data_IF_479873663391
#
_entry.id   IF_479873663391
#
_cell.length_a   1.000
_cell.length_b   1.000
_cell.length_c   1.000
_cell.angle_alpha   90.00
_cell.angle_beta   90.00
_cell.angle_gamma   90.00
#
_symmetry.space_group_name_H-M   'P 1'
#
loop_
_entity.id
_entity.type
_entity.pdbx_description
1 polymer ?
#
# COMPACT_ATOMS: atom_id res chain seq x y z
N UNK A 1 -8.36 -21.13 -13.40
CA UNK A 1 -7.20 -19.89 -13.54
C UNK A 1 -6.74 -20.40 -15.67
N UNK A 2 -7.40 -19.50 -16.00
CA UNK A 2 -7.13 -19.75 -17.74
C UNK A 2 -5.60 -19.72 -17.98
N UNK A 3 -5.46 -20.84 -19.10
CA UNK A 3 -4.21 -21.00 -19.88
C UNK A 3 -3.33 -20.55 -20.68
N UNK A 4 -3.56 -19.39 -20.34
CA UNK A 4 -3.13 -17.91 -21.55
C UNK A 4 -1.46 -17.98 -21.18
N UNK A 5 -0.42 -18.19 -21.58
CA UNK A 5 0.63 -17.60 -21.39
C UNK A 5 1.13 -16.49 -20.96
N UNK A 6 2.05 -16.78 -20.22
CA UNK A 6 3.17 -15.50 -19.76
C UNK A 6 3.10 -14.12 -21.32
N UNK A 7 3.13 -13.31 -20.92
CA UNK A 7 3.71 -12.25 -21.80
C UNK A 7 5.32 -12.57 -22.11
N UNK A 8 5.93 -11.92 -23.19
CA UNK A 8 7.19 -12.04 -23.80
C UNK A 8 7.51 -10.93 -23.24
N UNK A 9 8.72 -10.08 -23.19
CA UNK A 9 9.53 -9.54 -22.63
C UNK A 9 9.20 -7.82 -23.81
N UNK A 10 8.85 -8.26 -25.35
CA UNK A 10 8.78 -7.68 -26.32
C UNK A 10 7.18 -7.03 -26.26
N UNK A 11 5.85 -8.08 -25.73
CA UNK A 11 4.71 -7.64 -25.56
C UNK A 11 4.81 -6.62 -24.65
N UNK A 12 5.13 -6.78 -23.24
CA UNK A 12 5.30 -5.57 -21.89
C UNK A 12 5.65 -4.56 -22.48
N UNK A 13 7.30 -4.48 -23.44
CA UNK A 13 7.38 -3.30 -23.74
C UNK A 13 6.36 -2.40 -24.51
N UNK A 14 5.65 -3.00 -25.57
CA UNK A 14 4.54 -2.26 -26.16
C UNK A 14 3.00 -2.01 -24.94
N UNK A 15 3.11 -2.72 -24.04
CA UNK A 15 1.72 -2.20 -23.26
C UNK A 15 2.33 -0.81 -22.07
N UNK A 16 3.68 -0.47 -21.94
CA UNK A 16 4.68 0.23 -21.31
C UNK A 16 4.53 1.28 -22.59
N UNK A 17 4.94 1.32 -23.78
CA UNK A 17 5.08 2.24 -24.52
C UNK A 17 3.05 2.56 -24.53
N UNK A 18 2.80 2.29 -24.51
CA UNK A 18 1.38 2.00 -24.64
C UNK A 18 0.37 3.34 -23.47
N UNK A 19 1.26 3.11 -22.53
CA UNK A 19 0.31 3.34 -21.45
C UNK A 19 0.04 5.22 -21.33
N UNK A 20 1.02 5.93 -21.90
CA UNK A 20 0.94 7.29 -22.48
C UNK A 20 -0.07 7.68 -23.22
N UNK A 21 -0.50 7.11 -24.12
CA UNK A 21 -1.48 6.90 -25.50
C UNK A 21 -2.61 6.48 -24.46
N UNK A 22 -2.95 5.63 -23.64
CA UNK A 22 -3.95 5.20 -23.10
C UNK A 22 -4.61 5.95 -21.91
N UNK A 23 -3.51 6.95 -21.53
CA UNK A 23 -4.15 7.69 -20.27
C UNK A 23 -4.17 9.25 -21.18
N UNK A 24 -4.28 9.40 -22.30
CA UNK A 24 -4.88 10.62 -23.30
C UNK A 24 -6.55 9.99 -24.11
N UNK A 25 -6.77 8.91 -23.49
CA UNK A 25 -8.09 8.79 -24.44
C UNK A 25 -9.40 8.54 -22.85
N UNK A 26 -10.61 8.41 -23.49
CA UNK A 26 -11.66 8.64 -22.69
C UNK A 26 -11.95 7.27 -21.91
N UNK A 27 -11.58 6.98 -20.55
CA UNK A 27 -12.01 5.88 -20.19
C UNK A 27 -10.75 5.28 -19.48
N UNK A 28 -9.62 5.61 -19.86
CA UNK A 28 -8.18 4.72 -19.66
C UNK A 28 -7.71 4.88 -18.61
N UNK A 29 -8.67 5.35 -17.43
CA UNK A 29 -8.37 5.60 -16.13
C UNK A 29 -8.29 4.09 -15.55
N UNK A 30 -9.34 3.51 -15.77
CA UNK A 30 -9.74 1.98 -15.11
C UNK A 30 -8.81 1.14 -15.47
N UNK A 31 -8.58 1.14 -17.19
CA UNK A 31 -8.13 0.36 -18.15
C UNK A 31 -6.60 0.46 -17.34
N UNK A 32 -5.87 1.51 -16.81
CA UNK A 32 -4.67 1.62 -16.66
C UNK A 32 -4.31 1.32 -15.34
N UNK A 33 -5.30 1.08 -14.38
CA UNK A 33 -5.57 1.04 -13.05
C UNK A 33 -5.49 -0.19 -13.03
N UNK A 34 -5.74 -1.03 -13.50
CA UNK A 34 -6.19 -2.58 -14.04
C UNK A 34 -4.38 -2.93 -14.12
N UNK A 35 -3.20 -2.55 -14.54
CA UNK A 35 -2.74 -2.70 -14.68
C UNK A 35 -1.88 -2.59 -13.15
N UNK A 36 -2.13 -2.35 -12.13
CA UNK A 36 -1.83 -2.00 -10.97
C UNK A 36 -2.08 -3.15 -10.08
N UNK A 37 -3.04 -3.67 -10.87
CA UNK A 37 -3.42 -4.86 -9.81
C UNK A 37 -2.76 -6.26 -9.60
N UNK A 38 -2.80 -6.78 -8.60
CA UNK A 38 -1.58 -7.89 -8.63
C UNK A 38 -2.16 -9.16 -9.29
N UNK A 39 -2.91 -9.73 -10.29
CA UNK A 39 -3.48 -10.70 -10.88
C UNK A 39 -3.18 -10.16 -12.18
N UNK A 40 -2.64 -8.75 -12.57
CA UNK A 40 -2.33 -8.64 -13.33
C UNK A 40 -2.02 -8.97 -14.59
N UNK A 41 -2.28 -9.46 -15.65
CA UNK A 41 -1.80 -10.31 -16.76
C UNK A 41 -0.61 -10.22 -17.66
N UNK A 42 0.30 -8.76 -17.15
CA UNK A 42 1.50 -8.31 -17.43
C UNK A 42 2.53 -9.28 -16.25
N UNK A 43 1.93 -9.85 -15.23
CA UNK A 43 2.54 -10.13 -14.09
C UNK A 43 2.64 -11.87 -13.98
N UNK A 44 1.24 -12.40 -14.89
CA UNK A 44 1.31 -13.92 -14.73
C UNK A 44 2.19 -14.49 -15.51
N UNK A 45 3.08 -15.77 -14.61
CA UNK A 45 4.15 -16.41 -14.65
C UNK A 45 5.79 -16.16 -14.49
N UNK A 46 5.49 -14.77 -13.20
CA UNK A 46 6.80 -13.57 -13.24
C UNK A 46 7.23 -14.20 -11.57
N UNK A 47 8.43 -13.94 -11.53
CA UNK A 47 8.64 -13.94 -10.11
C UNK A 47 8.92 -13.05 -9.09
N UNK A 48 8.89 -12.88 -8.00
CA UNK A 48 8.34 -11.76 -7.15
C UNK A 48 9.11 -10.47 -7.22
N UNK A 49 10.38 -10.62 -7.63
CA UNK A 49 11.37 -9.60 -8.20
C UNK A 49 11.14 -9.29 -9.12
N UNK A 50 10.82 -10.23 -10.05
CA UNK A 50 10.14 -9.48 -11.80
C UNK A 50 8.88 -8.70 -11.61
N UNK A 51 8.35 -9.09 -10.73
CA UNK A 51 6.95 -7.95 -10.77
C UNK A 51 7.67 -7.02 -10.19
N UNK A 52 7.89 -7.08 -8.91
CA UNK A 52 8.31 -5.75 -8.50
C UNK A 52 8.86 -4.68 -9.10
N UNK A 53 9.87 -5.07 -9.94
CA UNK A 53 10.67 -4.52 -11.29
C UNK A 53 9.87 -4.02 -12.38
N UNK A 54 9.10 -4.67 -12.72
CA UNK A 54 7.71 -4.49 -13.68
C UNK A 54 7.07 -3.48 -12.98
N UNK A 55 6.07 -4.07 -12.30
CA UNK A 55 5.14 -2.57 -11.36
C UNK A 55 5.77 -1.31 -10.71
N UNK A 56 7.25 -1.45 -10.73
CA UNK A 56 7.56 0.01 -10.55
C UNK A 56 7.79 0.90 -12.17
N UNK A 57 8.21 -0.03 -13.14
CA UNK A 57 7.62 0.43 -14.23
C UNK A 57 6.40 1.29 -14.57
N UNK A 58 5.48 0.43 -14.40
CA UNK A 58 3.77 0.50 -14.67
C UNK A 58 4.08 1.18 -13.91
N UNK A 59 3.71 2.28 -12.62
CA UNK A 59 3.64 2.86 -11.87
C UNK A 59 4.60 4.10 -12.38
N UNK A 60 5.48 3.93 -12.77
CA UNK A 60 6.32 5.36 -13.26
C UNK A 60 5.66 5.80 -14.50
N UNK A 61 5.16 4.91 -15.46
CA UNK A 61 4.88 5.12 -17.28
C UNK A 61 3.18 5.76 -16.49
N UNK A 62 2.45 5.33 -15.62
CA UNK A 62 1.43 6.32 -15.39
C UNK A 62 1.77 7.17 -14.60
N UNK A 63 2.15 7.80 -13.52
CA UNK A 63 2.17 8.76 -13.40
C UNK A 63 2.97 9.84 -14.52
N UNK A 64 4.09 9.65 -15.01
CA UNK A 64 4.68 10.67 -15.99
C UNK A 64 3.83 10.72 -16.88
N UNK A 65 2.70 9.89 -17.08
CA UNK A 65 1.74 9.92 -18.23
C UNK A 65 0.66 11.30 -17.69
N UNK A 66 0.68 11.50 -16.60
CA UNK A 66 -0.54 12.63 -16.11
C UNK A 66 -1.26 12.41 -14.92
N UNK A 67 -1.17 10.84 -14.61
CA UNK A 67 -2.41 10.41 -13.09
C UNK A 67 -1.66 10.13 -12.08
N UNK A 68 -0.56 10.69 -11.51
CA UNK A 68 -0.30 10.69 -10.52
C UNK A 68 -0.90 10.76 -9.44
N UNK A 69 -1.82 11.06 -9.42
CA UNK A 69 -3.69 11.15 -8.14
C UNK A 69 -3.80 9.57 -7.97
N UNK A 70 -4.07 9.38 -8.97
CA UNK A 70 -4.91 8.05 -9.25
C UNK A 70 -3.70 6.83 -8.74
N UNK A 71 -2.80 6.99 -8.29
CA UNK A 71 -1.82 6.33 -8.43
C UNK A 71 -1.23 6.00 -6.52
N UNK A 72 -2.27 7.60 -5.86
CA UNK A 72 -1.68 7.68 -4.27
C UNK A 72 -1.85 6.45 -3.21
N UNK A 73 -2.76 5.15 -3.71
CA UNK A 73 -2.93 3.89 -3.07
C UNK A 73 -1.36 3.22 -3.16
N UNK A 74 -1.20 3.01 -4.02
CA UNK A 74 -0.37 1.96 -4.30
C UNK A 74 1.37 2.91 -4.13
N UNK A 75 1.38 3.97 -4.34
CA UNK A 75 2.62 5.30 -3.82
C UNK A 75 2.51 4.82 -2.22
N UNK A 76 1.41 4.68 -1.41
CA UNK A 76 1.35 4.96 0.26
C UNK A 76 1.85 3.55 0.32
N UNK A 77 1.12 2.30 0.03
CA UNK A 77 1.52 1.00 -0.04
C UNK A 77 3.52 0.57 -0.13
N UNK A 78 3.48 1.63 -1.22
CA UNK A 78 5.20 1.22 -1.53
C UNK A 78 5.75 1.73 -0.41
N UNK A 79 5.81 3.05 -0.11
CA UNK A 79 6.49 3.45 0.68
C UNK A 79 6.10 3.29 2.67
N UNK A 80 5.07 2.35 2.66
CA UNK A 80 4.91 1.94 3.67
C UNK A 80 5.25 0.52 4.19
N UNK A 81 5.70 -0.07 3.07
CA UNK A 81 6.02 -1.66 3.21
C UNK A 81 7.10 -2.50 2.75
N UNK A 82 7.45 -1.48 1.57
CA UNK A 82 8.13 -2.13 0.17
C UNK A 82 9.43 -2.00 0.60
N UNK A 83 10.33 -2.94 0.21
CA UNK A 83 11.78 -3.46 0.23
C UNK A 83 12.94 -3.43 -1.11
N UNK A 84 11.75 -2.95 -2.67
CA UNK A 84 12.66 -3.04 -3.52
C UNK A 84 13.05 -1.69 -3.49
N UNK A 85 14.52 -1.54 -4.43
CA UNK A 85 15.00 -0.42 -4.70
C UNK A 85 14.17 0.86 -5.62
N UNK A 86 13.95 -0.01 -7.02
CA UNK A 86 12.82 0.35 -8.31
C UNK A 86 11.36 0.82 -7.59
N UNK A 87 10.70 -0.36 -7.03
CA UNK A 87 9.62 0.06 -6.16
C UNK A 87 9.13 1.73 -5.82
N UNK A 88 9.81 1.48 -4.75
CA UNK A 88 10.26 2.89 -4.10
C UNK A 88 10.78 4.34 -4.73
N UNK A 89 11.54 3.87 -5.46
CA UNK A 89 11.75 5.08 -6.58
C UNK A 89 11.27 5.21 -7.45
N UNK A 90 9.78 4.53 -8.17
CA UNK A 90 8.73 4.95 -8.69
C UNK A 90 7.90 5.80 -7.76
N UNK A 91 7.81 5.34 -6.54
CA UNK A 91 6.54 5.88 -6.10
C UNK A 91 7.29 7.18 -5.68
N UNK A 92 8.09 7.45 -5.44
CA UNK A 92 9.10 8.63 -4.64
C UNK A 92 8.62 9.70 -5.97
N UNK A 93 9.03 9.45 -7.44
CA UNK A 93 8.91 10.01 -8.50
C UNK A 93 7.52 10.02 -8.20
N UNK A 94 6.44 9.28 -8.64
CA UNK A 94 4.56 9.77 -8.74
C UNK A 94 4.31 10.67 -7.32
N UNK A 95 5.17 10.24 -6.58
CA UNK A 95 4.56 11.23 -5.22
C UNK A 95 5.07 13.10 -5.25
N UNK A 96 5.59 13.06 -6.31
CA UNK A 96 6.14 14.41 -6.98
C UNK A 96 5.39 15.19 -7.39
N UNK A 97 4.18 14.27 -8.00
CA UNK A 97 2.90 14.64 -9.31
C UNK A 97 1.36 14.80 -8.63
N UNK A 98 1.66 14.10 -6.77
CA UNK A 98 0.23 13.90 -6.44
C UNK A 98 -0.03 15.36 -5.77
N UNK A 99 -0.73 15.81 -5.70
CA UNK A 99 -1.35 17.01 -4.76
C UNK A 99 -3.24 16.87 -4.52
N UNK A 100 -3.41 17.30 -2.92
CA UNK A 100 -2.22 17.50 -2.01
C UNK A 100 -1.21 16.37 -1.48
N UNK A 101 -0.08 16.31 -1.01
CA UNK A 101 -0.03 15.07 -0.36
C UNK A 101 -0.55 15.11 0.90
N UNK A 102 -0.73 13.64 1.34
CA UNK A 102 -1.02 13.21 2.98
C UNK A 102 -0.13 14.11 3.92
N UNK A 103 -0.27 13.75 4.81
CA UNK A 103 0.65 14.80 6.08
C UNK A 103 1.36 13.51 6.81
N UNK A 104 1.69 12.62 6.31
CA UNK A 104 2.15 11.26 6.88
C UNK A 104 3.43 11.04 5.47
N UNK A 105 3.33 11.59 4.43
CA UNK A 105 3.94 11.19 3.60
C UNK A 105 5.63 11.42 4.03
N UNK A 106 5.99 12.36 4.51
CA UNK A 106 7.61 13.02 5.14
C UNK A 106 7.92 11.29 5.61
N UNK A 107 7.28 11.19 6.76
CA UNK A 107 7.57 10.18 7.53
C UNK A 107 7.68 8.39 6.93
N UNK A 108 7.10 8.39 6.07
CA UNK A 108 6.98 7.57 4.95
C UNK A 108 8.20 7.33 4.23
N UNK A 109 8.99 8.49 3.69
CA UNK A 109 9.84 8.34 2.92
C UNK A 109 11.08 8.49 3.66
N UNK A 110 11.23 8.60 4.96
CA UNK A 110 12.27 8.40 5.92
C UNK A 110 12.36 7.11 6.14
N UNK A 111 11.07 6.54 6.54
CA UNK A 111 10.94 4.98 6.75
C UNK A 111 11.16 4.12 6.00
N UNK A 112 11.29 4.56 4.23
CA UNK A 112 11.65 4.07 3.44
C UNK A 112 12.94 4.32 2.99
N UNK A 113 13.92 5.25 2.95
CA UNK A 113 15.05 5.16 3.08
C UNK A 113 16.02 4.77 3.69
N UNK A 114 15.47 4.49 5.29
CA UNK A 114 16.13 3.44 6.09
C UNK A 114 16.30 1.98 5.86
N UNK A 115 14.91 1.65 5.48
CA UNK A 115 15.26 0.41 5.12
C UNK A 115 15.26 -0.03 4.13
N UNK A 116 16.03 0.74 3.26
CA UNK A 116 16.64 0.45 1.53
C UNK A 116 18.27 0.57 2.00
N UNK A 117 18.85 1.77 2.63
CA UNK A 117 20.05 2.00 3.07
C UNK A 117 21.03 1.39 3.02
N UNK A 118 21.12 -0.22 2.97
CA UNK A 118 22.12 -1.39 2.93
C UNK A 118 22.27 -1.99 1.38
N UNK A 119 20.48 -1.24 0.24
CA UNK A 119 20.95 -2.53 -0.77
C UNK A 119 20.32 -1.42 -1.42
N UNK A 120 21.01 0.12 -1.30
CA UNK A 120 20.58 1.46 -2.49
C UNK A 120 20.98 0.73 -3.86
N UNK A 121 20.50 1.11 -5.44
CA UNK A 121 20.82 0.91 -6.40
C UNK A 121 20.11 2.01 -7.37
N UNK A 122 21.07 2.22 -8.40
CA UNK A 122 20.83 2.79 -9.42
C UNK A 122 19.09 2.68 -10.40
N UNK A 123 18.69 2.87 -10.37
CA UNK A 123 17.23 3.37 -10.97
C UNK A 123 16.96 4.47 -12.30
N UNK A 124 16.21 3.29 -13.34
CA UNK A 124 15.65 4.43 -14.24
C UNK A 124 14.39 3.51 -14.90
N UNK A 125 13.47 4.23 -15.85
CA UNK A 125 12.39 3.98 -15.73
C UNK A 125 12.04 4.01 -17.45
N UNK A 126 12.82 5.06 -17.92
CA UNK A 126 12.51 5.46 -19.36
C UNK A 126 12.83 4.22 -20.79
N UNK A 127 13.66 2.72 -20.12
CA UNK A 127 13.75 1.82 -21.27
C UNK A 127 13.31 0.63 -20.20
N UNK A 128 12.67 -0.13 -21.11
CA UNK A 128 12.24 -1.63 -20.88
C UNK A 128 12.64 -2.69 -21.63
N UNK A 129 13.29 -3.71 -21.54
CA UNK A 129 13.71 -4.31 -19.78
C UNK A 129 14.78 -3.14 -19.97
N UNK A 130 15.15 -2.38 -18.35
CA UNK A 130 16.14 -1.32 -17.94
C UNK A 130 17.18 -2.19 -18.09
N UNK A 131 18.83 -1.81 -18.36
CA UNK A 131 19.97 -2.13 -18.59
C UNK A 131 20.67 -2.04 -17.16
N UNK A 132 21.25 -2.79 -16.69
CA UNK A 132 21.97 -3.35 -15.24
C UNK A 132 22.22 -1.97 -14.29
N UNK A 133 23.45 -0.97 -15.34
CA UNK A 133 24.24 0.00 -15.10
C UNK A 133 23.49 1.40 -15.72
N UNK A 134 22.28 1.67 -16.22
CA UNK A 134 21.59 2.73 -16.92
C UNK A 134 21.67 3.56 -15.97
N UNK A 135 21.06 3.58 -14.82
CA UNK A 135 20.29 4.71 -14.35
C UNK A 135 21.28 6.05 -13.31
N UNK A 136 20.93 7.28 -13.88
CA UNK A 136 21.17 8.41 -13.54
C UNK A 136 20.98 9.04 -11.74
N UNK A 137 19.92 8.40 -11.16
CA UNK A 137 19.47 8.45 -9.90
C UNK A 137 19.67 7.02 -9.30
N UNK A 138 19.69 7.09 -7.41
CA UNK A 138 20.01 5.79 -7.01
C UNK A 138 18.07 5.96 -6.10
N UNK A 139 17.63 4.94 -5.87
CA UNK A 139 16.53 4.95 -5.31
C UNK A 139 16.39 5.72 -4.05
N UNK A 140 17.47 6.31 -3.29
CA UNK A 140 17.69 6.78 -2.11
C UNK A 140 17.62 8.69 -2.82
N UNK A 141 18.36 8.43 -3.41
CA UNK A 141 18.17 10.09 -4.33
C UNK A 141 16.98 10.36 -4.46
N UNK A 142 16.00 9.58 -5.19
CA UNK A 142 14.90 9.65 -5.32
C UNK A 142 13.87 9.81 -4.02
N UNK A 143 13.99 9.11 -3.17
CA UNK A 143 13.21 9.63 -1.95
C UNK A 143 13.83 10.82 -1.68
N UNK A 144 14.71 11.09 -1.42
CA UNK A 144 15.31 12.16 -1.20
C UNK A 144 14.72 13.68 -1.84
N UNK A 145 15.23 13.46 -2.98
CA UNK A 145 14.61 14.63 -3.76
C UNK A 145 12.74 14.99 -3.34
N UNK A 146 12.12 13.88 -3.42
CA UNK A 146 10.69 13.45 -3.09
C UNK A 146 10.56 14.07 -1.17
N UNK A 147 11.26 13.97 -1.02
CA UNK A 147 10.89 14.61 0.80
C UNK A 147 11.59 16.47 0.42
N UNK A 148 12.81 16.52 0.07
CA UNK A 148 12.80 17.92 -0.60
C UNK A 148 11.73 18.67 -0.87
N UNK A 149 11.04 18.50 -1.69
CA UNK A 149 9.55 18.71 -2.53
C UNK A 149 8.38 18.92 -1.44
N UNK A 150 8.58 17.87 -0.35
CA UNK A 150 6.88 18.21 0.58
C UNK A 150 7.09 19.10 1.25
N UNK A 151 5.55 20.19 1.02
CA UNK A 151 5.67 21.63 1.58
C UNK A 151 5.03 20.98 3.00
N UNK A 152 5.55 19.98 4.00
CA UNK A 152 4.71 19.52 4.65
C UNK A 152 5.61 19.48 6.24
N UNK A 153 5.14 20.05 6.85
CA UNK A 153 5.63 20.30 8.74
C UNK A 153 6.12 21.76 8.42
N UNK A 154 6.32 22.43 9.78
CA UNK A 154 7.47 23.67 9.70
C UNK A 154 8.64 23.35 9.04
N UNK A 155 9.66 24.27 8.68
CA UNK A 155 10.86 24.17 7.77
C UNK A 155 11.73 23.80 8.92
N UNK A 156 11.36 23.79 9.94
CA UNK A 156 12.18 23.41 11.43
C UNK A 156 12.61 21.97 10.97
N UNK A 157 11.50 21.41 11.04
CA UNK A 157 10.53 19.93 11.32
C UNK A 157 11.66 18.79 9.75
N UNK A 158 11.39 19.59 8.50
CA UNK A 158 11.75 19.26 7.18
C UNK A 158 13.55 19.55 7.44
N UNK A 159 14.17 20.28 7.97
CA UNK A 159 15.28 20.51 8.06
C UNK A 159 15.89 19.39 9.38
N UNK A 160 15.13 19.24 10.10
CA UNK A 160 15.88 18.11 11.08
C UNK A 160 15.57 16.70 10.60
N UNK A 161 14.85 16.15 9.92
CA UNK A 161 14.85 14.79 8.79
C UNK A 161 15.97 14.85 8.23
N UNK A 162 16.11 15.86 7.14
CA UNK A 162 17.36 15.95 6.35
C UNK A 162 18.20 16.06 6.71
N UNK A 163 18.77 16.66 8.18
CA UNK A 163 19.74 16.51 8.80
C UNK A 163 20.56 15.01 9.40
N UNK A 164 18.96 14.58 9.74
CA UNK A 164 19.37 13.27 10.73
C UNK A 164 20.18 12.18 9.61
N UNK A 165 19.36 12.15 8.47
CA UNK A 165 19.54 11.68 7.30
C UNK A 165 21.06 11.74 7.22
N UNK A 166 21.38 12.88 6.50
CA UNK A 166 22.83 13.65 6.42
C UNK A 166 23.75 13.39 7.24
N UNK A 167 23.91 13.55 8.80
CA UNK A 167 24.42 12.83 10.03
C UNK A 167 24.42 11.27 9.87
N UNK A 168 24.05 10.30 9.12
CA UNK A 168 23.61 8.84 9.29
C UNK A 168 24.87 8.38 8.13
N UNK A 169 26.33 8.05 9.20
CA UNK A 169 27.49 7.77 7.92
C UNK A 169 27.24 7.26 6.96
N UNK A 170 25.97 6.42 6.38
CA UNK A 170 25.77 5.81 5.49
C UNK A 170 24.98 6.20 4.33
N UNK A 171 25.11 8.40 3.80
CA UNK A 171 24.62 8.86 2.87
C UNK A 171 25.97 9.06 1.65
N UNK A 172 25.28 8.46 0.67
CA UNK A 172 26.34 8.36 -0.05
C UNK A 172 26.98 10.14 -0.34
N UNK A 173 27.92 10.58 -0.70
CA UNK A 173 28.54 11.90 -1.28
C UNK A 173 27.59 12.55 -2.35
N UNK A 174 26.62 11.75 -3.26
CA UNK A 174 25.77 12.55 -3.97
C UNK A 174 24.56 12.60 -3.37
N UNK A 175 23.88 11.55 -2.20
CA UNK A 175 22.96 12.28 -1.25
C UNK A 175 23.56 13.11 -0.92
N UNK A 176 24.53 13.17 -0.11
CA UNK A 176 25.20 14.52 0.96
C UNK A 176 25.19 15.60 0.22
N UNK A 177 25.43 16.07 -1.15
CA UNK A 177 25.54 16.90 -1.97
C UNK A 177 23.98 17.47 -2.40
N UNK A 178 23.19 16.35 -2.29
CA UNK A 178 21.67 17.08 -2.60
C UNK A 178 20.96 17.17 -1.53
N UNK A 179 20.95 16.07 -0.30
CA UNK A 179 21.19 16.85 1.04
C UNK A 179 21.03 18.54 1.20
N UNK A 180 22.60 18.97 1.41
CA UNK A 180 23.43 20.27 1.55
C UNK A 180 22.58 21.42 0.73
N UNK A 181 21.95 21.06 -0.74
CA UNK A 181 21.77 21.57 -2.36
C UNK A 181 20.10 21.48 -1.33
N UNK A 182 19.42 20.86 -0.90
CA UNK A 182 18.05 21.03 -0.77
C UNK A 182 18.07 21.53 1.00
N UNK A 183 18.82 21.52 1.78
CA UNK A 183 19.29 22.56 3.22
C UNK A 183 19.16 24.14 2.85
N UNK A 184 19.99 24.22 1.87
CA UNK A 184 20.35 25.33 1.56
C UNK A 184 19.35 25.85 0.98
N UNK A 185 18.77 25.56 -0.04
CA UNK A 185 17.50 26.28 -0.94
C UNK A 185 16.39 26.39 0.22
N UNK A 186 15.68 25.62 1.34
CA UNK A 186 15.11 25.63 2.34
C UNK A 186 15.83 26.28 2.98
N UNK A 187 16.92 26.70 3.06
CA UNK A 187 17.52 28.23 4.09
C UNK A 187 17.40 29.85 3.34
N UNK A 188 16.81 29.97 2.46
CA UNK A 188 16.86 31.24 1.69
C UNK A 188 15.20 31.87 1.71
N UNK A 189 14.11 31.14 2.04
CA UNK A 189 13.16 32.12 2.07
C UNK A 189 12.55 32.87 3.30
N UNK A 190 13.64 33.27 3.64
CA UNK A 190 13.88 34.24 4.90
C UNK A 190 14.20 35.53 4.72
N UNK A 191 14.06 36.07 3.16
CA UNK A 191 14.20 37.70 3.15
C UNK A 191 13.06 37.94 2.88
N UNK A 192 11.98 38.93 3.40
CA UNK A 192 11.16 39.81 2.21
C UNK A 192 11.93 41.17 2.51
N UNK A 193 13.01 41.55 1.81
CA UNK A 193 13.72 42.31 1.37
C UNK A 193 12.74 43.06 -0.03
N UNK A 194 12.19 43.81 0.22
CA UNK A 194 11.68 44.35 -0.95
C UNK A 194 12.57 45.24 -2.01
N UNK A 195 12.33 44.04 -3.05
CA UNK A 195 12.66 44.53 -4.20
C UNK A 195 11.22 44.69 -5.32
N UNK A 196 11.30 45.87 -5.95
CA UNK A 196 9.80 46.05 -6.69
C UNK A 196 10.50 45.58 -7.92
N UNK A 197 10.30 44.24 -9.27
CA UNK A 197 10.64 44.02 -9.65
C UNK A 197 8.78 44.65 -10.71
N UNK A 198 9.09 45.64 -11.20
CA UNK A 198 8.07 45.82 -12.20
C UNK A 198 7.84 44.40 -13.24
N UNK A 199 6.56 44.12 -13.33
CA UNK A 199 5.76 43.11 -13.63
C UNK A 199 4.53 43.31 -14.45
N UNK A 200 5.19 44.60 -16.10
CA UNK A 200 3.57 44.59 -16.74
C UNK A 200 2.80 45.56 -16.35
N UNK A 201 2.38 46.95 -16.84
CA UNK A 201 1.29 47.37 -16.43
C UNK A 201 0.44 47.48 -17.45
N UNK A 202 -1.06 46.71 -16.58
CA UNK A 202 -2.40 46.81 -17.91
C UNK A 202 -3.70 47.28 -17.15
N UNK A 203 -3.98 48.68 -17.08
CA UNK A 203 -4.57 49.45 -16.05
C UNK A 203 -6.49 49.22 -16.65
N UNK A 204 -6.95 48.95 -15.53
CA UNK A 204 -8.44 48.85 -15.84
C UNK A 204 -8.90 49.16 -14.14
N UNK A 205 -9.21 49.91 -14.06
CA UNK A 205 -10.00 50.32 -12.66
C UNK A 205 -11.21 50.00 -12.34
N UNK A 206 -11.78 49.91 -10.87
CA UNK A 206 -13.30 49.41 -10.65
C UNK A 206 -13.14 49.50 -8.98
N UNK A 207 -13.83 50.53 -8.95
CA UNK A 207 -13.78 50.27 -7.02
C UNK A 207 -15.10 49.53 -6.79
N UNK A 208 -15.02 49.48 -5.27
CA UNK A 208 -15.13 48.45 -4.62
C UNK A 208 -16.56 47.42 -4.25
N UNK A 209 -17.08 46.26 -4.31
CA UNK A 209 -18.45 46.46 -3.36
C UNK A 209 -18.23 45.08 -2.28
N UNK A 210 -18.42 45.50 -0.95
CA UNK A 210 -19.36 44.67 -0.54
C UNK A 210 -19.05 43.47 0.14
N UNK A 211 -18.40 43.86 1.80
CA UNK A 211 -18.33 42.11 2.80
C UNK A 211 -19.90 41.28 2.31
N UNK A 212 -19.41 39.95 2.25
CA UNK A 212 -20.66 39.10 2.48
C UNK A 212 -20.36 37.96 3.85
N UNK A 213 -20.74 37.87 5.19
CA UNK A 213 -20.12 37.46 6.26
C UNK A 213 -20.64 35.85 5.70
N UNK A 214 -19.62 34.78 6.02
CA UNK A 214 -19.82 33.44 5.77
C UNK A 214 -19.30 32.93 6.98
N UNK A 215 -21.02 32.37 7.51
CA UNK A 215 -20.73 31.57 8.84
C UNK A 215 -19.80 30.27 8.60
N UNK A 216 -18.92 30.23 9.43
CA UNK A 216 -18.22 29.22 10.59
C UNK A 216 -19.45 27.70 9.78
N UNK A 217 -18.76 27.33 9.13
CA UNK A 217 -19.62 25.28 9.16
C UNK A 217 -18.23 24.22 9.81
N UNK A 218 -18.76 24.30 11.00
CA UNK A 218 -17.23 22.95 11.57
C UNK A 218 -17.89 21.77 10.22
N UNK A 219 -16.27 21.49 10.01
CA UNK A 219 -15.91 20.11 9.40
C UNK A 219 -15.46 18.85 10.27
N UNK A 220 -16.87 18.23 10.43
CA UNK A 220 -16.46 16.65 10.97
C UNK A 220 -15.91 15.94 9.83
N UNK A 221 -14.33 15.60 9.54
CA UNK A 221 -13.88 15.14 8.53
C UNK A 221 -14.21 13.57 8.18
N UNK A 222 -14.55 12.98 7.39
CA UNK A 222 -15.42 11.80 7.27
C UNK A 222 -14.27 11.62 6.33
N UNK A 223 -13.25 10.76 6.12
CA UNK A 223 -12.26 10.83 4.67
C UNK A 223 -13.16 9.39 3.86
N UNK A 224 -14.12 10.13 2.89
CA UNK A 224 -14.30 9.13 1.15
C UNK A 224 -13.79 9.54 0.49
N UNK A 225 -12.50 9.16 -0.36
CA UNK A 225 -12.17 8.83 -1.41
C UNK A 225 -11.14 7.87 -1.78
N UNK A 226 -12.27 7.01 -2.21
CA UNK A 226 -11.66 5.64 -2.61
C UNK A 226 -12.31 5.55 -3.57
N UNK A 227 -12.37 5.90 -4.66
CA UNK A 227 -13.02 5.39 -5.89
C UNK A 227 -12.15 4.32 -6.18
N UNK A 228 -12.23 3.15 -5.80
CA UNK A 228 -12.07 1.81 -6.76
C UNK A 228 -13.64 1.62 -7.16
N UNK A 229 -13.97 1.70 -8.60
CA UNK A 229 -15.11 1.37 -8.88
C UNK A 229 -15.21 -0.07 -9.25
N UNK A 230 -14.34 -1.15 -8.26
CA UNK A 230 -15.02 -2.51 -8.43
C UNK A 230 -15.81 -3.04 -7.10
N UNK A 231 -16.80 -3.49 -7.69
CA UNK A 231 -17.33 -4.06 -6.36
C UNK A 231 -17.18 -5.01 -5.37
N UNK A 232 -17.09 -4.33 -4.07
CA UNK A 232 -16.38 -4.94 -3.21
C UNK A 232 -17.20 -5.75 -2.35
N UNK A 233 -16.45 -6.84 -1.61
CA UNK A 233 -17.32 -7.78 -1.40
C UNK A 233 -18.51 -7.55 -0.30
N UNK A 234 -19.42 -7.62 -0.43
CA UNK A 234 -20.78 -7.35 0.76
C UNK A 234 -21.07 -8.54 1.61
N UNK A 235 -20.76 -9.63 1.80
CA UNK A 235 -20.68 -11.10 2.26
C UNK A 235 -19.98 -12.19 2.13
N UNK A 236 -19.78 -12.72 3.26
CA UNK A 236 -18.82 -14.41 3.18
C UNK A 236 -19.80 -15.03 3.32
N UNK A 237 -21.06 -14.88 2.65
CA UNK A 237 -22.12 -16.42 2.66
C UNK A 237 -21.79 -17.25 1.37
N UNK A 238 -21.21 -16.79 0.13
CA UNK A 238 -20.75 -17.65 -0.69
C UNK A 238 -19.50 -18.62 -0.69
N UNK A 239 -19.00 -18.21 1.03
CA UNK A 239 -17.81 -19.05 1.12
C UNK A 239 -18.05 -20.38 2.44
N UNK A 240 -19.89 -20.20 2.93
CA UNK A 240 -20.24 -21.14 3.86
C UNK A 240 -19.41 -22.50 4.36
N UNK A 241 -20.20 -23.15 2.59
CA UNK A 241 -19.56 -24.32 2.72
C UNK A 241 -18.01 -24.90 2.19
N UNK A 242 -16.93 -23.39 2.06
CA UNK A 242 -15.51 -24.08 1.58
C UNK A 242 -15.18 -24.91 2.76
N UNK A 243 -14.22 -25.58 3.15
CA UNK A 243 -13.40 -25.72 3.89
C UNK A 243 -12.39 -25.75 4.21
N UNK A 244 -11.89 -25.45 5.62
CA UNK A 244 -11.01 -24.61 6.17
C UNK A 244 -10.11 -25.68 6.72
N UNK A 245 -8.77 -25.53 7.17
CA UNK A 245 -7.83 -26.33 7.93
C UNK A 245 -7.20 -25.44 8.82
N UNK A 246 -7.50 -25.67 10.22
CA UNK A 246 -6.59 -24.66 11.13
C UNK A 246 -4.64 -25.40 11.32
N UNK A 247 -4.01 -24.68 12.41
CA UNK A 247 -2.99 -24.61 12.20
C UNK A 247 -3.00 -26.42 13.38
N UNK A 248 -3.93 -26.59 14.27
CA UNK A 248 -4.06 -28.11 14.55
C UNK A 248 -4.76 -28.91 13.29
N UNK A 249 -4.84 -28.83 12.60
CA UNK A 249 -5.33 -29.96 11.52
C UNK A 249 -7.12 -30.14 11.61
N UNK A 250 -7.10 -29.37 12.52
CA UNK A 250 -8.68 -29.29 12.58
C UNK A 250 -9.48 -28.71 11.32
N UNK A 251 -10.34 -29.71 10.76
CA UNK A 251 -11.26 -28.96 9.79
C UNK A 251 -12.56 -28.69 9.79
N UNK A 252 -12.85 -27.39 9.18
CA UNK A 252 -14.09 -27.22 9.81
C UNK A 252 -14.86 -26.36 8.60
N UNK A 253 -15.86 -25.54 8.17
CA UNK A 253 -16.33 -25.20 6.70
C UNK A 253 -16.26 -23.30 7.13
N UNK A 254 -16.41 -22.87 6.00
CA UNK A 254 -15.99 -21.29 6.68
C UNK A 254 -17.21 -20.72 7.69
N UNK A 255 -18.57 -21.24 7.70
CA UNK A 255 -19.53 -20.85 8.23
C UNK A 255 -19.53 -21.47 9.34
N UNK A 256 -19.35 -22.54 10.28
CA UNK A 256 -18.70 -23.35 11.14
C UNK A 256 -18.08 -21.87 12.01
N UNK A 257 -17.06 -21.79 11.34
CA UNK A 257 -16.07 -20.80 11.97
C UNK A 257 -16.65 -18.88 11.95
N UNK A 258 -17.18 -18.57 11.25
CA UNK A 258 -17.77 -17.29 10.77
C UNK A 258 -18.75 -16.77 11.12
N UNK A 259 -20.06 -17.85 11.15
CA UNK A 259 -21.80 -17.19 10.85
C UNK A 259 -21.62 -17.49 12.58
N UNK A 260 -22.88 -16.16 12.84
CA UNK A 260 -23.03 -15.96 13.47
C UNK A 260 -22.46 -14.76 14.77
N UNK A 261 -21.01 -15.05 14.35
CA UNK A 261 -20.32 -14.31 15.04
C UNK A 261 -19.40 -12.60 14.50
N UNK A 262 -18.92 -11.55 14.76
CA UNK A 262 -18.33 -10.83 14.30
C UNK A 262 -17.17 -11.08 14.16
N UNK A 263 -16.29 -11.02 12.82
CA UNK A 263 -14.83 -11.41 12.66
C UNK A 263 -14.16 -10.43 12.35
N UNK A 264 -12.58 -10.57 12.55
CA UNK A 264 -11.51 -10.05 11.79
C UNK A 264 -10.66 -10.76 11.42
N UNK A 265 -10.70 -10.47 9.67
CA UNK A 265 -10.38 -11.60 9.07
C UNK A 265 -8.92 -10.69 8.33
N UNK A 266 -7.49 -11.46 8.45
CA UNK A 266 -6.24 -10.96 7.28
C UNK A 266 -6.03 -12.18 6.74
N UNK A 267 -4.87 -11.78 5.86
CA UNK A 267 -4.24 -12.79 5.06
C UNK A 267 -2.86 -12.79 4.81
N UNK A 268 -2.12 -13.83 4.85
CA UNK A 268 -0.94 -13.77 4.70
C UNK A 268 -0.41 -15.29 3.79
N UNK A 269 0.59 -15.44 3.80
CA UNK A 269 1.53 -16.80 3.56
C UNK A 269 2.97 -16.97 4.32
N UNK A 270 3.08 -18.34 4.49
CA UNK A 270 4.60 -18.32 5.30
C UNK A 270 5.86 -18.35 4.39
N UNK A 271 5.73 -17.75 3.37
CA UNK A 271 6.89 -17.97 2.48
C UNK A 271 6.78 -16.27 1.82
N UNK A 272 6.66 -15.42 2.67
CA UNK A 272 6.82 -14.22 2.67
C UNK A 272 7.88 -13.68 2.91
N UNK A 273 8.68 -13.04 2.09
CA UNK A 273 10.06 -12.59 2.29
C UNK A 273 10.19 -10.80 3.16
N UNK A 274 8.98 -10.43 3.41
CA UNK A 274 9.05 -9.52 3.51
C UNK A 274 8.39 -9.07 5.07
N UNK A 275 9.53 -8.73 6.13
CA UNK A 275 8.71 -8.87 6.85
C UNK A 275 7.92 -7.64 7.98
N UNK A 276 7.88 -6.99 6.62
CA UNK A 276 6.98 -5.35 7.09
C UNK A 276 5.31 -5.74 6.40
N UNK A 277 5.28 -6.79 5.72
CA UNK A 277 3.90 -7.05 5.04
C UNK A 277 3.31 -8.51 5.96
N UNK A 278 3.60 -9.48 5.59
CA UNK A 278 2.55 -10.62 6.01
C UNK A 278 3.06 -11.34 7.64
N UNK A 279 4.39 -11.00 8.17
CA UNK A 279 4.65 -10.83 9.28
C UNK A 279 4.63 -10.42 10.53
N UNK A 280 4.51 -8.96 10.07
CA UNK A 280 4.36 -7.75 10.74
C UNK A 280 2.05 -7.86 10.48
N UNK A 281 1.59 -8.19 9.49
CA UNK A 281 0.01 -8.31 9.81
C UNK A 281 -0.34 -9.32 11.04
N UNK A 282 0.49 -10.33 11.22
CA UNK A 282 -0.24 -11.79 11.76
C UNK A 282 0.41 -11.21 13.00
N UNK A 283 1.37 -10.36 13.52
CA UNK A 283 2.10 -9.87 14.58
C UNK A 283 0.66 -8.91 15.52
N UNK A 284 0.20 -8.17 14.54
CA UNK A 284 -0.73 -7.02 14.79
C UNK A 284 -2.01 -7.56 14.89
N UNK A 285 -2.59 -8.70 14.09
CA UNK A 285 -3.44 -9.40 14.70
C UNK A 285 -3.48 -10.24 15.95
N UNK A 286 -2.82 -10.77 15.89
CA UNK A 286 -2.28 -11.19 17.69
C UNK A 286 -2.02 -10.30 18.47
N UNK A 287 -1.95 -9.07 18.49
CA UNK A 287 -1.88 -7.93 19.57
C UNK A 287 -3.91 -7.45 19.74
N UNK A 288 -4.19 -7.64 18.49
CA UNK A 288 -5.29 -7.41 18.52
C UNK A 288 -6.01 -8.14 18.87
N UNK A 289 -5.92 -9.59 18.76
CA UNK A 289 -7.09 -10.42 19.90
C UNK A 289 -6.88 -10.64 20.82
N UNK A 290 -5.72 -9.76 21.90
CA UNK A 290 -5.80 -9.72 23.24
C UNK A 290 -6.75 -8.32 23.32
N UNK A 291 -6.44 -7.39 22.95
CA UNK A 291 -7.27 -6.31 22.98
C UNK A 291 -8.70 -6.37 23.40
N UNK A 292 -9.12 -7.24 22.03
CA UNK A 292 -10.80 -7.48 21.61
C UNK A 292 -10.83 -8.87 22.74
N UNK A 293 -10.44 -9.54 23.63
CA UNK A 293 -9.98 -10.70 24.87
C UNK A 293 -10.54 -10.19 25.72
N UNK A 294 -9.36 -8.58 26.35
CA UNK A 294 -9.47 -8.00 27.27
C UNK A 294 -11.11 -6.67 27.65
N UNK A 295 -11.83 -7.26 26.37
CA UNK A 295 -13.07 -6.40 26.54
C UNK A 295 -14.48 -7.32 26.66
N UNK A 296 -15.10 -7.16 28.07
CA UNK A 296 -16.09 -8.10 27.91
C UNK A 296 -17.15 -8.46 26.46
N UNK A 297 -16.89 -7.27 25.96
CA UNK A 297 -18.01 -6.90 25.09
C UNK A 297 -17.82 -7.76 23.65
N UNK A 298 -16.64 -7.90 23.49
CA UNK A 298 -15.49 -8.34 22.25
C UNK A 298 -15.01 -9.68 22.85
N UNK A 299 -15.39 -10.15 23.45
CA UNK A 299 -14.85 -11.60 23.52
C UNK A 299 -15.58 -12.64 22.67
N UNK A 300 -16.73 -12.23 22.20
CA UNK A 300 -17.71 -13.04 21.11
C UNK A 300 -16.73 -12.68 19.53
N UNK A 301 -15.71 -12.02 19.37
CA UNK A 301 -14.98 -11.62 18.04
C UNK A 301 -14.06 -12.83 17.74
N UNK A 302 -14.07 -13.19 16.34
CA UNK A 302 -12.97 -14.55 15.75
C UNK A 302 -11.77 -13.70 15.53
N UNK A 303 -10.79 -13.82 15.71
CA UNK A 303 -9.46 -13.26 15.12
C UNK A 303 -8.97 -14.26 14.35
N UNK A 304 -9.28 -14.18 12.47
CA UNK A 304 -8.35 -15.46 11.78
C UNK A 304 -7.13 -15.16 11.08
N UNK A 305 -6.07 -15.33 10.76
CA UNK A 305 -5.50 -15.22 9.44
C UNK A 305 -5.83 -16.28 8.61
N UNK A 306 -5.51 -16.31 6.87
CA UNK A 306 -5.66 -16.96 5.85
C UNK A 306 -4.78 -17.25 5.23
N UNK A 307 -4.25 -18.21 5.42
CA UNK A 307 -3.29 -18.44 3.73
C UNK A 307 -3.55 -17.75 2.53
N UNK A 308 -2.88 -17.17 1.57
CA UNK A 308 -2.47 -17.27 0.33
C UNK A 308 -2.40 -18.17 -0.27
N UNK A 309 -1.85 -19.29 0.43
CA UNK A 309 -0.53 -20.61 -0.31
C UNK A 309 -0.85 -21.39 0.43
N UNK A 310 -1.92 -22.24 0.49
CA UNK A 310 -2.67 -23.62 1.17
C UNK A 310 -1.66 -24.66 0.70
N UNK A 311 -1.52 -24.94 -0.50
CA UNK A 311 -0.59 -25.89 -0.61
C UNK A 311 0.50 -26.01 0.11
N UNK A 312 1.37 -25.18 0.60
CA UNK A 312 2.72 -24.67 0.83
C UNK A 312 2.83 -25.04 2.30
N UNK A 313 1.33 -24.11 3.04
CA UNK A 313 1.51 -23.73 3.98
C UNK A 313 0.62 -24.58 4.81
N UNK A 314 0.62 -26.41 4.94
CA UNK A 314 0.45 -26.67 6.04
C UNK A 314 0.24 -26.88 7.44
N UNK A 315 -0.48 -27.85 8.63
CA UNK A 315 -1.28 -27.31 9.91
C UNK A 315 0.37 -26.92 10.57
N UNK A 316 1.40 -27.83 10.43
CA UNK A 316 2.39 -27.52 11.37
C UNK A 316 3.83 -26.66 10.68
N UNK A 317 3.62 -26.01 9.71
CA UNK A 317 3.94 -24.87 8.97
C UNK A 317 3.57 -23.47 9.87
N UNK A 318 1.55 -23.63 9.75
CA UNK A 318 1.00 -22.61 10.20
C UNK A 318 1.51 -22.09 11.56
N UNK A 319 1.36 -23.17 12.71
CA UNK A 319 1.62 -23.60 14.18
C UNK A 319 2.87 -22.52 14.02
N UNK A 320 4.15 -23.08 13.40
CA UNK A 320 5.37 -22.54 14.05
C UNK A 320 5.68 -21.10 13.60
N UNK A 321 4.89 -20.77 12.31
CA UNK A 321 4.67 -19.71 11.97
C UNK A 321 4.24 -18.33 12.98
N UNK A 322 2.63 -19.18 13.65
CA UNK A 322 2.25 -18.52 15.02
C UNK A 322 2.68 -18.14 15.75
N UNK A 323 3.76 -19.28 16.08
CA UNK A 323 4.34 -19.62 17.53
C UNK A 323 5.76 -18.39 17.39
N UNK A 324 6.16 -18.53 16.42
CA UNK A 324 7.33 -17.22 15.96
C UNK A 324 6.93 -16.00 16.12
N UNK A 325 5.35 -15.62 16.00
CA UNK A 325 4.80 -14.37 16.01
C UNK A 325 3.99 -14.31 17.16
N UNK A 326 4.07 -14.91 18.03
CA UNK A 326 3.44 -14.98 19.33
C UNK A 326 1.79 -14.91 19.14
N UNK A 327 1.56 -16.04 18.47
CA UNK A 327 0.06 -15.80 17.54
C UNK A 327 -0.86 -16.35 19.38
N UNK A 328 -1.79 -16.09 19.37
CA UNK A 328 -2.51 -16.86 20.94
C UNK A 328 -2.95 -18.20 21.08
N UNK A 329 -3.13 -18.56 19.68
CA UNK A 329 -3.85 -19.74 19.23
C UNK A 329 -5.34 -20.20 19.73
N UNK A 330 -6.16 -20.71 19.64
CA UNK A 330 -7.68 -21.08 20.05
C UNK A 330 -8.51 -21.10 19.07
N UNK A 331 -10.37 -21.67 19.73
CA UNK A 331 -11.41 -21.65 19.16
C UNK A 331 -11.87 -20.22 17.99
N UNK A 332 -11.41 -18.86 18.76
CA UNK A 332 -11.38 -17.68 18.14
C UNK A 332 -10.37 -16.99 17.41
N UNK A 333 -9.24 -17.89 17.65
CA UNK A 333 -8.01 -17.10 17.47
C UNK A 333 -6.74 -17.97 16.88
N UNK A 334 -7.20 -17.76 15.28
CA UNK A 334 -6.90 -19.56 14.06
C UNK A 334 -6.35 -19.07 12.79
N UNK A 335 -4.65 -19.47 12.57
CA UNK A 335 -4.36 -19.35 11.45
C UNK A 335 -5.18 -20.73 10.30
N UNK A 336 -5.83 -20.38 9.25
CA UNK A 336 -6.38 -21.10 8.75
C UNK A 336 -5.45 -20.85 6.95
N UNK A 337 -6.05 -22.61 6.05
CA UNK A 337 -6.07 -22.75 5.14
C UNK A 337 -7.30 -23.58 4.31
N UNK A 338 -7.15 -23.59 3.38
CA UNK A 338 -8.56 -24.02 2.24
C UNK A 338 -7.94 -25.71 2.31
N UNK A 339 -8.33 -26.71 2.56
CA UNK A 339 -8.14 -27.64 2.13
C UNK A 339 -8.21 -28.42 0.76
N UNK A 340 -8.89 -27.39 -0.29
CA UNK A 340 -9.24 -27.23 -1.48
C UNK A 340 -8.78 -26.29 -2.35
N UNK A 341 -8.87 -25.61 -3.73
CA UNK A 341 -8.68 -24.71 -4.31
C UNK A 341 -9.11 -23.69 -3.87
N UNK A 342 -7.55 -22.60 -3.46
CA UNK A 342 -8.13 -21.18 -2.89
C UNK A 342 -9.16 -20.47 -3.91
N UNK A 343 -8.72 -20.12 -5.23
CA UNK A 343 -9.28 -19.74 -6.00
C UNK A 343 -10.68 -19.01 -5.86
N UNK A 344 -11.71 -20.08 -5.16
CA UNK A 344 -13.31 -19.63 -4.73
C UNK A 344 -13.31 -18.20 -3.80
N UNK A 345 -11.75 -18.71 -3.21
CA UNK A 345 -11.73 -17.59 -1.81
C UNK A 345 -11.98 -16.42 -2.66
N UNK A 346 -10.19 -16.24 -3.45
CA UNK A 346 -9.47 -15.20 -4.44
C UNK A 346 -10.97 -14.29 -5.13
N UNK A 347 -11.86 -15.34 -5.35
CA UNK A 347 -13.06 -14.80 -6.07
C UNK A 347 -14.17 -14.14 -5.43
N UNK A 348 -14.35 -14.91 -4.27
CA UNK A 348 -15.89 -14.05 -3.77
C UNK A 348 -15.36 -13.11 -2.92
N UNK A 349 -13.93 -13.12 -1.79
CA UNK A 349 -13.17 -11.52 -1.33
C UNK A 349 -12.91 -10.93 -2.51
N UNK A 350 -12.64 -11.16 -3.28
CA UNK A 350 -11.90 -9.88 -4.60
C UNK A 350 -10.70 -9.62 -4.04
N UNK A 351 -9.70 -10.77 -3.57
CA UNK A 351 -8.23 -10.88 -2.95
C UNK A 351 -6.88 -9.96 -4.01
N UNK A 352 -6.45 -9.68 -3.62
CA UNK A 352 -5.35 -8.71 -4.32
C UNK A 352 -4.30 -9.70 -4.14
N UNK A 353 -3.93 -10.82 -5.26
CA UNK A 353 -2.99 -12.11 -5.12
C UNK A 353 -2.36 -12.09 -6.14
N UNK A 354 -1.07 -12.28 -6.57
CA UNK A 354 -0.82 -12.39 -8.03
C UNK A 354 -0.08 -13.96 -7.33
N UNK A 355 0.16 -15.10 -8.38
CA UNK A 355 1.08 -15.96 -8.38
C UNK A 355 2.41 -16.21 -9.31
N UNK A 356 3.55 -16.73 -9.12
CA UNK A 356 4.26 -16.88 -10.31
C UNK A 356 4.52 -18.74 -10.29
N UNK A 357 5.51 -19.14 -10.81
CA UNK A 357 5.72 -20.34 -11.77
C UNK A 357 5.57 -21.57 -9.81
N UNK A 358 5.82 -20.69 -8.57
CA UNK A 358 5.88 -21.55 -7.42
C UNK A 358 5.40 -21.17 -6.49
N UNK A 359 4.85 -19.86 -6.02
CA UNK A 359 4.30 -19.33 -5.20
C UNK A 359 3.67 -17.77 -5.53
N UNK A 360 3.18 -17.20 -4.54
CA UNK A 360 2.65 -15.88 -4.42
C UNK A 360 3.89 -14.92 -4.89
N UNK A 361 3.90 -14.21 -5.86
CA UNK A 361 4.58 -12.88 -6.71
C UNK A 361 4.65 -11.84 -6.10
N UNK A 362 2.75 -11.01 -5.93
CA UNK A 362 2.49 -10.07 -5.26
C UNK A 362 1.57 -10.58 -4.36
N UNK A 363 0.88 -9.57 -3.67
CA UNK A 363 -0.29 -9.48 -2.61
C UNK A 363 -0.22 -7.87 -2.35
N UNK A 364 -1.70 -7.76 -1.85
CA UNK A 364 -1.81 -6.43 -0.82
C UNK A 364 -2.15 -7.15 0.50
N UNK A 365 -2.12 -6.05 1.30
CA UNK A 365 -2.00 -6.12 2.61
C UNK A 365 -3.80 -6.16 2.45
N UNK A 366 -4.44 -6.75 3.21
CA UNK A 366 -5.99 -6.97 3.77
C UNK A 366 -6.47 -7.22 5.10
N UNK A 367 -7.14 -6.51 5.61
CA UNK A 367 -7.87 -6.87 6.62
C UNK A 367 -9.69 -6.59 6.69
N UNK A 368 -10.59 -8.06 6.92
CA UNK A 368 -11.66 -7.86 6.74
C UNK A 368 -12.48 -7.59 8.00
N UNK A 369 -13.53 -6.70 8.10
CA UNK A 369 -14.44 -6.98 9.35
C UNK A 369 -15.94 -7.33 9.20
N UNK A 370 -15.71 -8.19 9.53
CA UNK A 370 -17.24 -8.66 9.34
C UNK A 370 -18.57 -8.64 10.66
N UNK A 371 -19.89 -8.59 10.40
CA UNK A 371 -20.79 -8.88 11.35
C UNK A 371 -21.04 -10.18 11.80
N UNK A 372 -21.86 -10.13 12.97
CA UNK A 372 -22.58 -11.60 13.08
C UNK A 372 -23.37 -11.94 12.07
N UNK A 373 -23.92 -11.20 11.46
CA UNK A 373 -24.64 -11.77 10.10
C UNK A 373 -24.00 -12.00 8.93
N UNK A 374 -22.60 -11.83 8.89
CA UNK A 374 -21.89 -12.28 7.89
C UNK A 374 -21.46 -10.92 6.53
N UNK A 375 -21.88 -10.05 6.92
CA UNK A 375 -21.75 -8.70 6.05
C UNK A 375 -20.29 -8.80 6.22
N UNK A 376 -19.75 -7.64 5.44
CA UNK A 376 -18.48 -7.40 5.25
C UNK A 376 -18.62 -5.42 5.86
N UNK A 377 -18.23 -4.95 6.75
CA UNK A 377 -18.77 -3.65 7.39
C UNK A 377 -17.68 -2.72 7.13
N UNK A 378 -16.80 -3.28 6.99
CA UNK A 378 -15.34 -2.36 6.97
C UNK A 378 -14.15 -3.31 6.15
N UNK A 379 -13.20 -2.71 4.90
CA UNK A 379 -12.15 -3.27 4.45
C UNK A 379 -11.24 -2.28 4.13
N UNK A 380 -9.81 -3.28 4.95
CA UNK A 380 -8.55 -2.21 5.30
C UNK A 380 -7.56 -2.46 3.69
N UNK A 381 -7.24 -1.98 2.63
CA UNK A 381 -6.46 -2.58 2.12
C UNK A 381 -5.27 -1.57 1.79
N UNK A 382 -4.33 -2.25 1.38
CA UNK A 382 -2.94 -2.43 0.87
C UNK A 382 -2.07 -1.54 1.97
N UNK A 383 -2.51 -1.15 3.16
CA UNK A 383 -1.50 -0.26 4.00
C UNK A 383 -1.67 -1.10 5.73
N UNK A 384 -0.97 -1.27 6.42
CA UNK A 384 -1.13 -1.68 7.83
C UNK A 384 -2.25 -0.34 8.54
N UNK A 385 -3.16 -1.12 9.74
CA UNK A 385 -4.17 -0.47 10.55
C UNK A 385 -3.23 -0.58 12.00
N UNK A 386 -3.44 0.29 12.67
CA UNK A 386 -3.60 0.80 13.65
C UNK A 386 -4.80 -0.19 14.96
N UNK A 387 -4.09 -0.87 15.77
CA UNK A 387 -5.23 -2.12 16.37
C UNK A 387 -6.12 -1.30 17.05
N UNK A 388 -5.75 -0.21 17.97
CA UNK A 388 -7.23 0.77 18.35
C UNK A 388 -8.01 1.08 17.91
N UNK A 389 -7.65 1.37 16.42
CA UNK A 389 -8.54 2.14 15.04
C UNK A 389 -9.60 0.66 14.91
N UNK A 390 -8.97 -0.35 15.20
CA UNK A 390 -10.23 -1.47 14.42
C UNK A 390 -11.14 -1.98 15.46
N UNK A 391 -10.17 -1.76 17.03
CA UNK A 391 -10.95 -2.40 18.43
C UNK A 391 -12.36 -1.32 18.51
N UNK A 392 -12.18 0.04 18.00
CA UNK A 392 -13.32 0.95 17.56
C UNK A 392 -14.39 0.33 16.86
N UNK A 393 -14.05 0.18 15.41
CA UNK A 393 -14.63 0.09 14.53
C UNK A 393 -14.97 -1.50 15.05
N UNK A 394 -14.71 -2.55 14.83
CA UNK A 394 -16.01 -3.71 15.98
C UNK A 394 -16.58 -3.15 16.66
N UNK A 395 -16.29 -2.41 17.80
CA UNK A 395 -17.43 -2.32 18.86
C UNK A 395 -18.42 -1.48 18.17
N UNK A 396 -18.45 -0.60 17.16
CA UNK A 396 -19.67 -0.01 16.43
C UNK A 396 -20.11 -0.77 15.51
N UNK A 397 -19.44 -1.85 14.99
CA UNK A 397 -20.08 -2.96 13.55
C UNK A 397 -21.16 -3.79 14.73
N UNK A 398 -20.72 -3.88 16.70
CA UNK A 398 -21.33 -4.74 17.14
C UNK A 398 -22.87 -4.07 17.81
N UNK A 399 -22.49 -2.52 17.66
CA UNK A 399 -23.78 -1.93 18.05
C UNK A 399 -24.70 -1.82 16.91
N UNK A 400 -24.58 -1.96 16.12
CA UNK A 400 -26.13 -2.22 14.72
C UNK A 400 -26.41 -3.75 15.02
#
# INVERSE_FOLDING_TARGET
>A
MNNMPAMSEGEVAVVLRGIGSRAACCGGRDDLLSLMREDAAIYRGRGATEVELLRAHVMAHIGAAGMADVLLPYVLEELETGLSPHALAAAARVARGIRPLPPEMPKLLVDAIDRIRHVDQFVQFDIYPSPPAGGCTTAIDELIETLAMTCIGSRTERIALLNDIGNDGHATPRARALLQETLAATGEDANPTGTESKCCGGTSQAEPSKAIKRKSRDCAQTDSRSTDSHVQPDSIAMLYNVEFENQDGMRATFGQIFEGRPAVVGFFYTRCMNPNKCSRTISNLARLYRLLEDSPANRGTTVAAISYDPDYDVPDRLRRYGEDRNWPFGDRCQLLRTTESFAAVIEALHLGVGYGPTTVNRHRIELMLIDAAGAIKDLRLRRLWDEGDIVRAVNAIAAT
#
